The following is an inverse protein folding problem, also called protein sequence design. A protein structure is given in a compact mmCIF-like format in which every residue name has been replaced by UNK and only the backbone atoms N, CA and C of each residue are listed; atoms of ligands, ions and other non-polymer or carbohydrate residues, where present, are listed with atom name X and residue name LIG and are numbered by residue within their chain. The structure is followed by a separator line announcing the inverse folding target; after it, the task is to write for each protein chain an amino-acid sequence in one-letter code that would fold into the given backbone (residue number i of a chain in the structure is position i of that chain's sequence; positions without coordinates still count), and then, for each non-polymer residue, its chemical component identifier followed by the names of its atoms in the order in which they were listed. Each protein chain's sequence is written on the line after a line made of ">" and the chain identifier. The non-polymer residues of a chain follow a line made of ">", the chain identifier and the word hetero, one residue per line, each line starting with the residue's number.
data_IF_159484027591
#
_entry.id   IF_159484027591
#
_cell.length_a   1.000
_cell.length_b   1.000
_cell.length_c   1.000
_cell.angle_alpha   90.00
_cell.angle_beta   90.00
_cell.angle_gamma   90.00
#
_symmetry.space_group_name_H-M   'P 1'
#
loop_
_entity.id
_entity.type
_entity.pdbx_description
1 polymer ?
#
# COMPACT_ATOMS: atom_id res chain seq x y z
N UNK A 1 -24.44 1.76 0.29
CA UNK A 1 -24.47 1.14 1.82
C UNK A 1 -24.44 -0.34 1.88
N UNK A 2 -23.80 -1.43 0.89
CA UNK A 2 -24.20 -2.60 1.70
C UNK A 2 -24.11 -2.97 3.26
N UNK A 3 -24.73 -3.53 3.79
CA UNK A 3 -24.61 -4.13 5.03
C UNK A 3 -24.03 -5.17 5.13
N UNK A 4 -23.35 -6.14 6.13
CA UNK A 4 -22.72 -7.00 6.23
C UNK A 4 -23.04 -7.69 7.47
N UNK A 5 -23.18 -8.68 7.53
CA UNK A 5 -23.06 -9.29 8.86
C UNK A 5 -22.63 -9.52 10.07
N UNK A 6 -23.13 -8.80 11.16
CA UNK A 6 -22.67 -8.61 12.54
C UNK A 6 -22.15 -10.17 12.88
N UNK A 7 -21.77 -11.17 12.90
CA UNK A 7 -21.10 -12.74 13.14
C UNK A 7 -21.43 -12.41 15.00
N UNK A 8 -20.47 -11.13 15.51
CA UNK A 8 -20.42 -11.12 16.79
C UNK A 8 -21.60 -11.07 17.67
N UNK A 9 -22.39 -9.60 17.10
CA UNK A 9 -23.48 -9.22 17.52
C UNK A 9 -24.65 -10.74 17.49
N UNK A 10 -24.74 -10.93 16.20
CA UNK A 10 -25.45 -12.16 15.76
C UNK A 10 -25.69 -13.11 16.86
N UNK A 11 -24.42 -13.72 17.32
CA UNK A 11 -24.19 -14.72 17.70
C UNK A 11 -24.25 -14.78 19.43
N UNK A 12 -24.25 -13.47 20.18
CA UNK A 12 -24.69 -12.67 21.20
C UNK A 12 -26.23 -12.80 21.43
N UNK A 13 -26.65 -11.64 20.39
CA UNK A 13 -27.90 -11.50 20.47
C UNK A 13 -28.49 -12.91 20.44
N UNK A 14 -28.05 -14.07 19.45
CA UNK A 14 -28.77 -15.28 19.46
C UNK A 14 -28.43 -16.14 20.72
N UNK A 15 -27.84 -16.14 21.20
CA UNK A 15 -27.25 -16.74 22.95
C UNK A 15 -28.25 -15.67 24.01
N UNK A 16 -28.21 -14.88 24.19
CA UNK A 16 -29.06 -14.05 25.28
C UNK A 16 -30.83 -14.18 24.77
N UNK A 17 -30.78 -14.43 23.44
CA UNK A 17 -32.09 -14.51 23.10
C UNK A 17 -33.09 -16.23 23.26
N UNK A 18 -32.67 -16.96 24.45
CA UNK A 18 -32.68 -18.25 24.71
C UNK A 18 -32.95 -19.32 23.63
N UNK A 19 -31.43 -18.93 22.38
CA UNK A 19 -31.31 -20.00 21.00
C UNK A 19 -32.40 -19.38 19.92
N UNK A 20 -33.08 -17.99 20.11
CA UNK A 20 -33.65 -17.52 18.76
C UNK A 20 -32.95 -17.10 18.14
N UNK A 21 -32.72 -17.01 16.68
CA UNK A 21 -31.90 -16.17 15.85
C UNK A 21 -32.14 -14.88 15.78
N UNK A 22 -31.38 -14.31 16.41
CA UNK A 22 -31.10 -12.62 16.30
C UNK A 22 -30.52 -12.40 15.22
N UNK A 23 -30.58 -12.17 13.90
CA UNK A 23 -30.00 -11.20 12.62
C UNK A 23 -29.10 -10.19 12.68
N UNK A 24 -27.93 -9.82 13.21
CA UNK A 24 -27.59 -8.28 13.48
C UNK A 24 -27.00 -7.76 11.87
N UNK A 25 -26.94 -7.33 11.68
CA UNK A 25 -26.15 -6.32 10.29
C UNK A 25 -25.51 -5.13 10.95
N UNK A 26 -24.12 -4.93 10.48
CA UNK A 26 -23.52 -4.00 10.56
C UNK A 26 -22.94 -2.85 9.45
N UNK A 27 -22.63 -1.52 8.83
CA UNK A 27 -22.56 -1.35 7.88
C UNK A 27 -20.67 -1.65 7.74
N UNK A 28 -20.90 -2.33 5.88
CA UNK A 28 -19.54 -2.77 5.56
C UNK A 28 -18.39 -2.18 5.71
N UNK A 29 -17.31 -2.56 6.62
CA UNK A 29 -16.29 -2.08 6.24
C UNK A 29 -15.16 -1.53 4.98
N UNK A 30 -15.59 -0.41 4.43
CA UNK A 30 -14.72 0.03 3.14
C UNK A 30 -13.23 0.40 3.36
N UNK A 31 -12.27 -0.24 2.89
CA UNK A 31 -11.26 -0.07 2.98
C UNK A 31 -11.08 1.22 1.89
N UNK A 32 -10.76 2.02 2.79
CA UNK A 32 -10.53 3.80 2.09
C UNK A 32 -9.31 4.19 2.62
N UNK A 33 -8.20 3.37 2.73
CA UNK A 33 -6.75 3.29 2.62
C UNK A 33 -5.96 3.63 1.34
N UNK A 34 -4.98 5.25 1.77
CA UNK A 34 -4.74 5.47 0.44
C UNK A 34 -3.37 5.00 0.47
N UNK A 35 -2.09 4.25 -0.08
CA UNK A 35 -1.03 3.77 0.17
C UNK A 35 -0.13 4.78 -0.99
N UNK A 36 1.20 5.20 -0.91
CA UNK A 36 1.84 5.39 -1.74
C UNK A 36 3.40 4.04 -1.31
N UNK A 37 3.60 3.70 -2.15
CA UNK A 37 4.69 2.75 -2.57
C UNK A 37 6.09 3.44 -2.74
N UNK A 38 7.41 3.54 -1.99
CA UNK A 38 8.39 3.86 -2.72
C UNK A 38 9.08 2.64 -2.20
N UNK A 39 9.76 2.19 -3.14
CA UNK A 39 10.38 1.13 -3.63
C UNK A 39 12.40 1.37 -4.00
N UNK A 40 12.93 0.85 -3.25
CA UNK A 40 14.59 1.44 -3.30
C UNK A 40 14.97 0.09 -4.76
N UNK A 41 15.63 0.75 -5.81
CA UNK A 41 16.54 0.35 -7.08
C UNK A 41 17.45 0.47 -7.29
N UNK A 42 18.38 -0.74 -7.11
CA UNK A 42 19.62 -0.48 -7.16
C UNK A 42 20.55 -1.41 -6.44
N UNK A 43 21.91 -1.46 -6.93
CA UNK A 43 22.89 -3.00 -6.46
C UNK A 43 22.35 -4.09 -6.12
N UNK A 44 22.21 -4.72 -5.00
CA UNK A 44 21.52 -5.89 -4.53
C UNK A 44 20.02 -5.68 -4.43
N UNK A 45 19.80 -4.51 -4.90
CA UNK A 45 17.69 -5.05 -5.08
C UNK A 45 17.61 -5.42 -6.58
N UNK A 46 18.40 -5.37 -7.50
CA UNK A 46 17.84 -5.32 -8.93
C UNK A 46 17.79 -7.26 -9.02
N UNK A 47 17.90 -8.26 -8.54
CA UNK A 47 17.37 -9.07 -8.11
C UNK A 47 16.23 -9.38 -7.46
N UNK A 48 15.59 -8.48 -6.44
CA UNK A 48 14.47 -8.54 -5.58
C UNK A 48 13.25 -7.46 -6.48
N UNK A 49 13.42 -7.16 -7.52
CA UNK A 49 12.70 -5.98 -8.55
C UNK A 49 11.63 -7.18 -8.86
N UNK A 50 11.71 -8.52 -9.30
CA UNK A 50 10.55 -9.36 -9.82
C UNK A 50 9.31 -9.64 -8.60
N UNK A 51 10.18 -9.96 -7.71
CA UNK A 51 9.54 -9.98 -6.34
C UNK A 51 8.85 -9.34 -5.74
N UNK A 52 9.64 -7.72 -6.27
CA UNK A 52 8.79 -6.85 -5.46
C UNK A 52 7.74 -6.36 -6.32
N UNK A 53 7.74 -6.17 -7.73
CA UNK A 53 6.58 -6.56 -8.88
C UNK A 53 5.59 -7.60 -8.15
N UNK A 54 5.90 -8.81 -8.32
CA UNK A 54 4.40 -9.88 -7.65
C UNK A 54 4.00 -9.06 -6.23
N UNK A 55 4.79 -8.57 -5.41
CA UNK A 55 3.91 -8.40 -4.67
C UNK A 55 3.15 -6.87 -4.67
N UNK A 56 3.82 -6.41 -5.85
CA UNK A 56 2.66 -5.19 -6.30
C UNK A 56 1.59 -5.17 -6.68
N UNK A 57 1.45 -6.59 -7.59
CA UNK A 57 0.48 -7.29 -8.41
C UNK A 57 -0.64 -7.63 -7.73
N UNK A 58 -0.42 -8.29 -6.32
CA UNK A 58 -1.07 -8.87 -5.41
C UNK A 58 -1.72 -7.49 -4.46
N UNK A 59 -0.93 -6.71 -4.08
CA UNK A 59 -1.67 -5.28 -3.28
C UNK A 59 -2.55 -4.63 -4.11
N UNK A 60 -1.94 -4.33 -5.78
CA UNK A 60 -3.21 -3.69 -6.29
C UNK A 60 -4.41 -3.85 -6.58
N UNK A 61 -4.47 -5.27 -5.87
CA UNK A 61 -5.82 -5.98 -6.12
C UNK A 61 -6.74 -5.73 -4.70
N UNK A 62 -5.72 -5.34 -3.66
CA UNK A 62 -6.83 -5.27 -2.64
C UNK A 62 -6.69 -3.67 -1.92
N UNK A 63 -6.02 -2.79 -2.78
CA UNK A 63 -5.95 -1.15 -1.90
C UNK A 63 -6.46 -1.00 -3.77
N UNK A 64 -7.56 0.27 -3.39
CA UNK A 64 -8.48 1.12 -4.10
C UNK A 64 -7.14 1.83 -4.91
N UNK A 65 -6.69 2.36 -3.74
CA UNK A 65 -6.25 3.56 -4.24
C UNK A 65 -4.13 3.03 -3.62
N UNK A 66 -3.92 2.89 -4.44
CA UNK A 66 -2.03 2.79 -4.22
C UNK A 66 -1.17 2.98 -5.51
N UNK A 67 -1.05 3.98 -5.02
CA UNK A 67 0.52 4.45 -5.64
C UNK A 67 1.89 4.28 -6.11
N UNK A 68 2.43 3.69 -6.68
CA UNK A 68 3.93 3.39 -6.34
C UNK A 68 5.11 4.06 -7.35
N UNK A 69 6.51 4.04 -6.56
CA UNK A 69 7.44 5.07 -7.40
C UNK A 69 9.00 4.07 -6.79
N UNK A 70 9.77 4.43 -7.62
CA UNK A 70 11.06 3.76 -7.22
C UNK A 70 11.96 4.85 -6.90
N UNK A 71 12.83 4.61 -6.41
CA UNK A 71 14.17 5.61 -6.09
C UNK A 71 15.10 5.02 -6.37
N UNK A 72 16.73 5.35 -5.87
CA UNK A 72 17.71 5.00 -5.39
C UNK A 72 18.62 5.35 -4.87
N UNK A 73 18.63 4.24 -3.62
CA UNK A 73 18.68 4.33 -2.29
C UNK A 73 18.97 5.11 -1.62
N UNK A 74 18.63 6.35 -1.60
CA UNK A 74 17.94 7.70 -0.94
C UNK A 74 16.87 8.38 -1.55
N UNK A 75 15.80 9.17 -0.97
CA UNK A 75 14.66 9.75 -1.86
C UNK A 75 15.50 11.44 -1.53
N UNK A 76 16.27 12.02 -2.32
CA UNK A 76 16.44 13.21 -2.06
C UNK A 76 15.84 13.81 -3.66
N UNK A 77 16.53 13.02 -4.69
CA UNK A 77 16.71 14.05 -6.40
C UNK A 77 15.54 13.91 -6.52
N UNK A 78 15.26 12.16 -7.05
CA UNK A 78 14.15 12.13 -7.72
C UNK A 78 13.48 10.25 -7.64
N UNK A 79 12.07 10.45 -7.90
CA UNK A 79 11.46 9.18 -7.80
C UNK A 79 11.20 8.86 -9.39
N UNK A 80 10.72 7.74 -9.90
CA UNK A 80 10.13 7.34 -11.16
C UNK A 80 9.34 6.18 -10.99
N UNK A 81 8.22 6.35 -12.05
CA UNK A 81 7.40 5.36 -12.07
C UNK A 81 7.86 3.88 -12.94
N UNK A 82 8.61 4.01 -13.88
CA UNK A 82 8.85 3.17 -14.68
C UNK A 82 10.53 2.62 -14.75
N UNK A 83 11.08 1.46 -13.76
CA UNK A 83 12.60 1.32 -13.73
C UNK A 83 13.19 1.05 -15.16
N UNK A 84 12.68 0.52 -15.87
CA UNK A 84 13.33 0.60 -17.28
C UNK A 84 13.27 2.27 -18.12
N UNK A 85 12.44 3.01 -17.50
CA UNK A 85 12.81 4.52 -17.97
C UNK A 85 13.22 5.15 -17.17
N UNK A 86 14.28 4.54 -16.26
CA UNK A 86 14.17 5.66 -15.30
C UNK A 86 15.50 7.23 -15.45
N UNK A 87 15.45 7.48 -16.61
CA UNK A 87 15.96 8.32 -17.35
C UNK A 87 14.87 9.25 -18.04
N UNK A 88 13.59 9.01 -18.56
CA UNK A 88 12.96 9.98 -19.16
C UNK A 88 11.64 10.35 -18.42
N UNK A 89 11.50 9.51 -17.17
CA UNK A 89 10.00 9.75 -16.40
C UNK A 89 10.90 9.74 -14.83
N UNK A 90 11.64 11.04 -14.99
CA UNK A 90 12.04 11.63 -13.47
C UNK A 90 10.80 12.29 -12.98
N UNK A 91 10.79 12.47 -11.63
CA UNK A 91 9.74 13.50 -10.86
C UNK A 91 10.38 13.70 -9.80
N UNK A 92 10.91 14.75 -8.95
CA UNK A 92 11.36 15.40 -8.26
C UNK A 92 10.54 15.07 -7.13
N UNK A 93 10.93 14.84 -5.89
CA UNK A 93 10.71 14.47 -4.65
C UNK A 93 9.72 15.28 -3.97
N UNK A 94 10.60 16.88 -3.86
CA UNK A 94 8.84 17.75 -3.67
C UNK A 94 7.97 17.78 -4.30
N UNK A 95 7.84 17.38 -5.88
CA UNK A 95 6.27 17.24 -6.17
C UNK A 95 5.87 15.69 -5.59
N UNK A 96 6.18 14.73 -4.98
CA UNK A 96 5.87 14.07 -4.73
C UNK A 96 4.97 14.37 -3.46
N UNK A 97 5.81 15.31 -2.53
CA UNK A 97 5.51 15.27 -1.34
C UNK A 97 4.06 16.50 -1.37
N UNK A 98 4.36 17.31 -2.56
CA UNK A 98 2.83 18.11 -2.57
C UNK A 98 1.92 17.34 -3.43
N UNK A 99 2.02 16.43 -4.17
CA UNK A 99 1.17 15.88 -4.82
C UNK A 99 0.12 15.26 -3.65
N UNK A 100 0.62 14.24 -2.44
CA UNK A 100 0.60 13.28 -1.53
C UNK A 100 0.09 13.63 -0.60
N UNK A 101 -1.09 14.51 0.05
CA UNK A 101 -1.48 14.58 1.27
C UNK A 101 -1.60 13.74 2.30
N UNK A 102 -1.90 14.15 3.51
CA UNK A 102 -1.80 13.53 4.73
C UNK A 102 -2.51 12.08 4.87
N UNK A 103 -3.02 12.08 3.58
CA UNK A 103 -4.82 11.13 3.72
C UNK A 103 -3.58 9.38 3.59
N UNK A 104 -2.51 9.69 2.67
CA UNK A 104 -1.61 8.80 2.24
C UNK A 104 -0.83 8.53 3.19
N UNK A 105 -0.75 6.68 3.73
CA UNK A 105 0.46 6.12 4.08
C UNK A 105 1.49 5.45 3.14
N UNK A 106 2.37 6.31 4.02
CA UNK A 106 3.79 5.93 3.53
C UNK A 106 4.50 4.69 3.65
N UNK A 107 4.67 3.98 2.69
CA UNK A 107 5.86 2.64 2.89
C UNK A 107 6.89 2.66 2.05
N UNK A 108 7.92 2.06 2.63
CA UNK A 108 9.35 1.89 2.30
C UNK A 108 9.89 0.95 1.89
N UNK A 109 10.35 0.57 1.07
CA UNK A 109 10.91 -1.08 0.55
C UNK A 109 12.05 -0.86 0.31
N UNK A 110 13.31 -1.55 0.94
CA UNK A 110 14.47 -1.44 0.63
C UNK A 110 15.42 -2.26 1.40
N UNK A 111 16.60 -2.85 1.05
CA UNK A 111 17.78 -3.43 1.68
C UNK A 111 18.37 -2.68 2.63
N UNK A 112 17.98 -1.44 2.47
CA UNK A 112 18.79 -0.04 3.64
C UNK A 112 20.50 -0.32 3.57
N UNK A 113 21.01 -1.20 2.55
CA UNK A 113 22.41 -1.40 1.69
C UNK A 113 22.84 0.16 1.24
N UNK A 114 23.44 0.89 2.19
CA UNK A 114 24.01 1.91 1.45
C UNK A 114 25.79 1.79 0.71
N UNK A 115 25.55 1.75 -0.59
CA UNK A 115 27.44 1.92 -0.99
C UNK A 115 28.30 2.95 -0.03
N UNK A 116 29.20 2.50 0.93
CA UNK A 116 30.16 3.62 1.72
C UNK A 116 30.72 5.12 0.47
N UNK A 117 30.35 4.84 -0.81
CA UNK A 117 30.94 5.32 -1.66
C UNK A 117 29.81 6.58 -1.81
N UNK A 118 28.44 5.92 -1.75
CA UNK A 118 27.24 7.00 -2.34
C UNK A 118 26.89 8.29 -1.58
#
# INVERSE_FOLDING_TARGET
>A
SELELDLDGTIHGTAANAGMLDIRMQPERHNKVKVLLLMDVGGTMDEHVHRVEELFSAAKSEFKHLEFYYFHNCVYDFVWKNNRRRFAEKLNTWDLIRKYNRDYKLIFVGDATMSPYE
#
